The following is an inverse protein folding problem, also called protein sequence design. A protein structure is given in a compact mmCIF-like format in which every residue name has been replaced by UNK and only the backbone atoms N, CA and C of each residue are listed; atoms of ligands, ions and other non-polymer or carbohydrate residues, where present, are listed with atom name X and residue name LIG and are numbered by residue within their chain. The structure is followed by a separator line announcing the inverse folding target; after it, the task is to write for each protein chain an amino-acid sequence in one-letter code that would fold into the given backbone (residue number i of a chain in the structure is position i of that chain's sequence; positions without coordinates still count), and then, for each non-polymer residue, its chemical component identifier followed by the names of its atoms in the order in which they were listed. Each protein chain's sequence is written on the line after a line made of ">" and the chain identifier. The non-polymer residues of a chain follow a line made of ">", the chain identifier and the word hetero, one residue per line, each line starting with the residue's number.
data_IF_780005829537
#
_entry.id   IF_780005829537
#
_cell.length_a   1.000
_cell.length_b   1.000
_cell.length_c   1.000
_cell.angle_alpha   90.00
_cell.angle_beta   90.00
_cell.angle_gamma   90.00
#
_symmetry.space_group_name_H-M   'P 1'
#
loop_
_entity.id
_entity.type
_entity.pdbx_description
1 polymer ?
#
# COMPACT_ATOMS: atom_id res chain seq x y z
N UNK A 1 -18.34 -38.54 30.38
CA UNK A 1 -17.15 -38.16 28.88
C UNK A 1 -18.39 -38.50 28.04
N UNK A 2 -19.43 -38.04 27.53
CA UNK A 2 -20.21 -38.09 26.50
C UNK A 2 -19.72 -38.78 25.29
N UNK A 3 -19.72 -40.27 24.52
CA UNK A 3 -19.81 -40.39 23.49
C UNK A 3 -20.20 -39.57 22.22
N UNK A 4 -19.10 -39.09 21.48
CA UNK A 4 -19.77 -38.33 19.83
C UNK A 4 -20.22 -39.27 19.61
N UNK A 5 -21.80 -38.62 18.81
CA UNK A 5 -22.34 -38.91 18.28
C UNK A 5 -21.69 -39.51 16.77
N UNK A 6 -22.59 -40.65 15.78
CA UNK A 6 -21.93 -40.81 14.54
C UNK A 6 -21.73 -39.64 13.59
N UNK A 7 -22.65 -38.80 13.50
CA UNK A 7 -22.39 -37.44 12.42
C UNK A 7 -21.31 -36.94 12.81
N UNK A 8 -20.91 -36.75 14.18
CA UNK A 8 -19.89 -36.09 14.20
C UNK A 8 -18.00 -36.88 14.25
N UNK A 9 -18.34 -38.21 14.07
CA UNK A 9 -16.75 -39.22 13.93
C UNK A 9 -17.05 -39.05 12.40
N UNK A 10 -18.10 -39.28 11.33
CA UNK A 10 -17.83 -38.99 10.26
C UNK A 10 -17.18 -37.66 9.53
N UNK A 11 -18.11 -36.40 10.55
CA UNK A 11 -16.75 -34.77 10.16
C UNK A 11 -15.65 -35.29 10.20
N UNK A 12 -15.01 -35.78 11.35
CA UNK A 12 -13.32 -35.68 11.96
C UNK A 12 -12.67 -36.68 11.04
N UNK A 13 -13.64 -37.94 10.28
CA UNK A 13 -13.17 -38.56 9.63
C UNK A 13 -12.80 -38.20 8.11
N UNK A 14 -13.67 -37.15 7.66
CA UNK A 14 -13.58 -36.50 6.19
C UNK A 14 -12.35 -34.99 6.68
N UNK A 15 -12.77 -34.61 7.76
CA UNK A 15 -11.59 -34.13 7.83
C UNK A 15 -10.11 -34.37 7.69
N UNK A 16 -10.04 -35.84 8.90
CA UNK A 16 -8.66 -36.46 8.80
C UNK A 16 -8.47 -36.90 7.26
N UNK A 17 -9.58 -37.34 6.31
CA UNK A 17 -9.26 -37.60 5.21
C UNK A 17 -8.58 -36.20 3.79
N UNK A 18 -8.90 -35.47 4.33
CA UNK A 18 -8.55 -34.31 3.53
C UNK A 18 -7.20 -34.12 4.28
N UNK A 19 -7.15 -33.71 5.54
CA UNK A 19 -5.58 -33.67 6.11
C UNK A 19 -4.88 -34.83 5.95
N UNK A 20 -4.64 -35.63 5.14
CA UNK A 20 -4.32 -36.95 5.34
C UNK A 20 -3.99 -36.81 3.58
N UNK A 21 -2.68 -36.08 3.16
CA UNK A 21 -2.49 -35.99 1.44
C UNK A 21 -2.41 -37.18 1.04
N UNK A 22 -3.30 -38.16 0.23
CA UNK A 22 -3.02 -39.16 -0.54
C UNK A 22 -4.06 -39.11 -1.62
N UNK A 23 -3.69 -38.67 -2.88
CA UNK A 23 -4.84 -38.53 -3.99
C UNK A 23 -4.05 -37.21 -4.17
N UNK A 24 -3.92 -37.38 -5.70
CA UNK A 24 -3.64 -36.39 -7.03
C UNK A 24 -4.36 -35.15 -6.35
N UNK A 25 -3.57 -34.04 -6.14
CA UNK A 25 -4.12 -32.85 -5.90
C UNK A 25 -5.56 -32.20 -6.52
N UNK A 26 -6.35 -32.52 -5.77
CA UNK A 26 -7.86 -32.22 -6.41
C UNK A 26 -7.65 -30.57 -7.09
N UNK A 27 -7.56 -30.21 -7.69
CA UNK A 27 -7.56 -28.83 -7.98
C UNK A 27 -9.20 -28.41 -7.69
N UNK A 28 -9.09 -28.05 -6.17
CA UNK A 28 -10.50 -27.54 -6.00
C UNK A 28 -10.44 -26.36 -6.75
N UNK A 29 -11.50 -25.32 -6.70
CA UNK A 29 -11.90 -23.86 -7.48
C UNK A 29 -11.31 -23.13 -6.57
N UNK A 30 -10.73 -23.26 -5.74
CA UNK A 30 -10.65 -22.07 -4.11
C UNK A 30 -9.10 -22.63 -3.84
N UNK A 31 -8.43 -21.75 -3.34
CA UNK A 31 -7.57 -22.10 -2.34
C UNK A 31 -7.64 -21.68 -1.02
N UNK A 32 -7.37 -22.69 0.18
CA UNK A 32 -7.84 -22.30 1.61
C UNK A 32 -7.54 -21.11 1.62
N UNK A 33 -6.66 -20.98 1.25
CA UNK A 33 -6.32 -18.95 2.16
C UNK A 33 -8.21 -18.06 1.41
N UNK A 34 -8.22 -18.35 0.38
CA UNK A 34 -9.49 -17.80 0.07
C UNK A 34 -10.65 -18.05 0.04
N UNK A 35 -10.68 -18.94 1.19
CA UNK A 35 -12.13 -19.59 2.06
C UNK A 35 -11.74 -18.82 3.73
N UNK A 36 -10.32 -18.37 3.72
CA UNK A 36 -10.54 -18.45 4.99
C UNK A 36 -11.45 -16.83 5.95
N UNK A 37 -11.36 -15.93 5.11
CA UNK A 37 -12.84 -14.86 5.28
C UNK A 37 -13.96 -15.15 5.42
N UNK A 38 -14.24 -16.47 4.79
CA UNK A 38 -15.66 -16.93 4.98
C UNK A 38 -15.61 -18.05 6.18
N UNK A 39 -14.67 -17.98 6.78
CA UNK A 39 -15.11 -19.21 7.97
C UNK A 39 -15.64 -17.97 9.06
N UNK A 40 -16.09 -18.75 10.20
CA UNK A 40 -16.22 -17.84 11.56
C UNK A 40 -14.93 -17.22 12.23
N UNK A 41 -14.74 -15.91 12.47
CA UNK A 41 -14.15 -15.27 12.99
C UNK A 41 -13.33 -16.29 13.98
N UNK A 42 -14.00 -16.75 15.17
CA UNK A 42 -13.14 -17.49 15.82
C UNK A 42 -11.94 -18.51 15.48
N UNK A 43 -12.62 -19.03 14.17
CA UNK A 43 -11.44 -19.79 13.25
C UNK A 43 -10.35 -19.06 12.35
N UNK A 44 -10.96 -18.23 11.53
CA UNK A 44 -10.04 -17.76 10.74
C UNK A 44 -9.02 -16.55 11.36
N UNK A 45 -9.34 -15.26 12.25
CA UNK A 45 -9.14 -14.47 13.13
C UNK A 45 -7.86 -14.46 13.23
N UNK A 46 -7.34 -15.63 13.93
CA UNK A 46 -5.99 -16.12 14.92
C UNK A 46 -5.50 -16.68 13.39
N UNK A 47 -5.57 -16.87 12.26
CA UNK A 47 -5.02 -17.56 11.31
C UNK A 47 -4.47 -15.84 10.23
N UNK A 48 -5.85 -15.15 9.85
CA UNK A 48 -5.47 -14.42 9.26
C UNK A 48 -4.63 -13.00 9.82
N UNK A 49 -4.91 -13.10 11.12
CA UNK A 49 -3.47 -12.05 12.17
C UNK A 49 -2.33 -12.90 11.64
N UNK A 50 -2.05 -13.85 11.78
CA UNK A 50 -0.68 -14.46 11.28
C UNK A 50 -0.23 -14.72 9.85
N UNK A 51 -0.65 -14.44 9.39
CA UNK A 51 -0.91 -14.46 7.21
C UNK A 51 -0.85 -13.47 7.00
N UNK A 52 -1.20 -11.93 7.85
CA UNK A 52 -1.42 -11.04 6.76
C UNK A 52 -0.31 -10.09 7.93
N UNK A 53 0.78 -9.28 7.10
CA UNK A 53 1.62 -8.31 7.80
C UNK A 53 1.31 -6.48 7.14
N UNK A 54 1.55 -5.85 7.89
CA UNK A 54 1.80 -4.81 7.24
C UNK A 54 1.95 -3.97 5.90
N UNK A 55 3.47 -5.10 5.48
CA UNK A 55 3.93 -5.37 4.13
C UNK A 55 3.13 -5.80 3.47
N UNK A 56 1.77 -6.53 3.75
CA UNK A 56 0.36 -6.63 2.34
C UNK A 56 0.32 -5.93 1.76
N UNK A 57 0.39 -4.45 2.66
CA UNK A 57 -0.56 -3.18 1.97
C UNK A 57 0.41 -2.41 0.98
N UNK A 58 1.94 -2.75 0.91
CA UNK A 58 3.31 -2.22 0.25
C UNK A 58 2.66 -2.74 -0.87
N UNK A 59 2.50 -2.03 -2.32
CA UNK A 59 2.40 -3.13 -3.48
C UNK A 59 4.08 -3.26 -3.92
N UNK A 60 4.48 -4.04 -4.38
CA UNK A 60 5.62 -4.15 -5.63
C UNK A 60 5.64 -3.35 -6.93
N UNK A 61 6.97 -3.74 -7.38
CA UNK A 61 6.74 -2.57 -9.00
C UNK A 61 6.91 -3.97 -9.65
N UNK A 62 5.78 -3.79 -10.50
CA UNK A 62 5.84 -4.75 -11.99
C UNK A 62 6.71 -4.50 -12.79
N UNK A 63 6.45 -3.11 -13.22
CA UNK A 63 7.22 -2.74 -14.46
C UNK A 63 6.95 -1.71 -15.30
N UNK A 64 7.17 -0.84 -16.19
CA UNK A 64 6.47 0.85 -16.59
C UNK A 64 5.89 -0.21 -18.28
N UNK A 65 4.68 0.34 -18.53
CA UNK A 65 4.21 0.36 -20.08
C UNK A 65 4.25 1.08 -20.58
N UNK A 66 5.05 1.67 -21.52
CA UNK A 66 4.94 2.55 -22.29
C UNK A 66 4.75 2.25 -23.73
N UNK A 67 3.92 3.13 -24.45
CA UNK A 67 4.37 3.03 -25.81
C UNK A 67 4.80 2.70 -26.61
N UNK A 68 6.50 2.56 -26.55
CA UNK A 68 7.16 2.35 -27.67
C UNK A 68 7.91 0.71 -27.49
N UNK A 69 7.54 0.36 -26.19
CA UNK A 69 8.38 -1.39 -25.83
C UNK A 69 7.21 -2.13 -25.86
N UNK A 70 6.10 -1.70 -26.36
CA UNK A 70 5.13 -2.95 -27.25
C UNK A 70 4.26 -3.25 -25.57
N UNK A 71 4.19 -4.49 -25.17
CA UNK A 71 3.42 -5.11 -23.90
C UNK A 71 4.67 -5.49 -23.40
N UNK A 72 4.11 -5.86 -21.56
CA UNK A 72 4.69 -6.73 -20.76
C UNK A 72 4.02 -7.27 -20.07
N UNK A 73 4.87 -8.29 -19.65
CA UNK A 73 3.84 -9.57 -18.97
C UNK A 73 4.31 -10.12 -17.83
N UNK A 74 3.71 -10.23 -16.70
CA UNK A 74 3.67 -10.70 -15.25
C UNK A 74 2.56 -11.70 -14.27
N UNK A 75 2.83 -12.70 -13.60
CA UNK A 75 2.17 -13.11 -12.82
C UNK A 75 1.49 -11.84 -11.39
N UNK A 76 0.32 -12.03 -11.43
CA UNK A 76 -1.04 -11.47 -10.46
C UNK A 76 -0.81 -12.23 -9.67
N UNK A 77 -1.20 -11.76 -8.28
CA UNK A 77 -1.78 -12.37 -7.29
C UNK A 77 -2.98 -13.40 -7.39
N UNK A 78 -3.56 -13.00 -8.33
CA UNK A 78 -4.80 -13.90 -8.98
C UNK A 78 -4.80 -14.75 -10.34
N UNK A 79 -4.37 -13.55 -11.02
CA UNK A 79 -4.21 -14.10 -12.33
C UNK A 79 -2.59 -14.63 -13.14
N UNK A 80 -2.17 -15.54 -13.23
CA UNK A 80 -0.76 -15.95 -13.94
C UNK A 80 -0.25 -15.77 -15.53
N UNK A 81 -1.81 -15.33 -16.13
CA UNK A 81 -1.08 -14.67 -17.40
C UNK A 81 -1.24 -13.54 -17.74
N UNK A 82 -0.94 -12.25 -17.09
CA UNK A 82 -1.29 -10.91 -16.94
C UNK A 82 -0.63 -10.00 -18.44
N UNK A 83 -0.95 -9.13 -19.32
CA UNK A 83 -0.17 -8.83 -20.18
C UNK A 83 -0.72 -7.12 -20.41
N UNK A 84 -0.09 -6.26 -20.24
CA UNK A 84 -0.49 -4.63 -20.60
C UNK A 84 0.37 -4.20 -21.68
N UNK A 85 -0.59 -3.11 -22.55
CA UNK A 85 0.36 -2.34 -23.40
C UNK A 85 -0.18 -0.89 -23.05
N UNK A 86 -0.14 0.48 -23.68
CA UNK A 86 -0.27 1.05 -23.62
C UNK A 86 -0.42 1.82 -25.17
N UNK A 87 -1.32 2.12 -25.29
CA UNK A 87 -1.69 3.20 -26.28
C UNK A 87 -1.95 5.10 -26.07
N UNK A 88 -1.10 6.01 -26.73
CA UNK A 88 -1.46 7.36 -26.53
C UNK A 88 -2.47 8.10 -27.48
N UNK A 89 -3.70 8.12 -26.52
CA UNK A 89 -4.89 9.28 -27.40
C UNK A 89 -4.49 10.76 -27.69
N UNK A 90 -4.56 10.97 -29.25
CA UNK A 90 -3.88 12.17 -29.81
C UNK A 90 -5.07 13.46 -29.41
N UNK A 91 -4.92 14.74 -28.78
CA UNK A 91 -5.64 15.62 -28.96
C UNK A 91 -5.92 16.11 -30.30
N UNK A 92 -7.32 16.27 -30.10
CA UNK A 92 -8.39 16.56 -31.80
C UNK A 92 -7.81 18.14 -31.48
N UNK A 93 -7.90 19.12 -32.46
CA UNK A 93 -7.23 20.11 -33.20
C UNK A 93 -8.23 20.99 -32.38
N UNK A 94 -9.47 20.51 -32.08
CA UNK A 94 -10.63 21.62 -31.45
C UNK A 94 -11.02 21.21 -30.07
N UNK A 95 -10.01 20.46 -29.38
CA UNK A 95 -10.30 20.49 -27.83
C UNK A 95 -8.47 20.49 -27.58
N UNK A 96 -8.42 21.47 -26.29
CA UNK A 96 -7.09 22.27 -25.97
C UNK A 96 -6.45 21.18 -25.04
N UNK A 97 -7.10 20.09 -24.63
CA UNK A 97 -6.77 19.06 -23.65
C UNK A 97 -5.28 18.36 -24.23
N UNK A 98 -4.24 17.75 -23.29
CA UNK A 98 -3.34 17.67 -23.82
C UNK A 98 -3.27 16.13 -24.62
N UNK A 99 -4.05 15.79 -24.80
CA UNK A 99 -4.60 14.11 -25.55
C UNK A 99 -4.17 13.42 -23.52
N UNK A 100 -4.40 11.96 -24.12
CA UNK A 100 -4.52 10.96 -23.30
C UNK A 100 -3.88 9.70 -23.61
N UNK A 101 -4.84 8.54 -22.88
CA UNK A 101 -3.70 7.45 -22.94
C UNK A 101 -4.75 6.47 -22.84
N UNK A 102 -5.06 5.24 -23.47
CA UNK A 102 -5.92 4.50 -22.68
C UNK A 102 -4.96 2.65 -22.42
N UNK A 103 -4.47 1.96 -21.42
CA UNK A 103 -3.95 1.05 -20.99
C UNK A 103 -4.93 -0.03 -20.97
N UNK A 104 -4.51 -1.06 -22.12
CA UNK A 104 -5.34 -2.30 -22.08
C UNK A 104 -4.04 -3.45 -21.22
N UNK A 105 -5.07 -3.76 -20.51
CA UNK A 105 -4.35 -5.39 -19.73
C UNK A 105 -5.43 -6.17 -19.82
N UNK A 106 -4.77 -7.18 -20.39
CA UNK A 106 -5.53 -8.72 -20.30
C UNK A 106 -4.58 -9.24 -19.66
N UNK A 107 -5.83 -10.00 -18.64
CA UNK A 107 -5.62 -11.23 -17.29
C UNK A 107 -6.43 -12.64 -17.62
N UNK A 108 -4.91 -13.56 -17.76
CA UNK A 108 -5.71 -14.61 -17.74
C UNK A 108 -5.19 -15.60 -16.45
N UNK A 109 -5.63 -16.72 -16.70
CA UNK A 109 -5.36 -17.97 -16.08
C UNK A 109 -5.33 -17.98 -14.35
N UNK A 110 -6.57 -17.37 -14.71
CA UNK A 110 -6.91 -17.34 -13.16
C UNK A 110 -7.17 -18.54 -12.42
N UNK A 111 -5.85 -18.53 -11.01
CA UNK A 111 -6.00 -19.84 -10.02
C UNK A 111 -7.04 -19.91 -9.00
N UNK A 112 -8.30 -19.18 -8.81
CA UNK A 112 -9.48 -19.14 -8.07
C UNK A 112 -10.34 -18.11 -8.27
N UNK A 113 -11.65 -18.98 -8.69
CA UNK A 113 -12.85 -18.07 -8.81
C UNK A 113 -12.88 -16.54 -8.16
N UNK A 114 -12.85 -16.79 -6.54
CA UNK A 114 -12.82 -15.76 -6.06
C UNK A 114 -11.26 -14.49 -5.72
N UNK A 115 -10.71 -14.96 -6.24
CA UNK A 115 -9.30 -14.11 -6.23
C UNK A 115 -9.57 -12.58 -7.17
N UNK A 116 -8.89 -12.09 -7.07
CA UNK A 116 -9.28 -10.16 -7.43
C UNK A 116 -7.22 -9.92 -7.43
N UNK A 117 -6.79 -9.31 -8.26
CA UNK A 117 -5.30 -8.44 -8.60
C UNK A 117 -6.36 -6.96 -8.28
N UNK A 118 -5.25 -6.12 -7.64
CA UNK A 118 -5.51 -4.57 -7.13
C UNK A 118 -4.56 -4.17 -7.64
N UNK A 119 -4.18 -3.32 -8.55
CA UNK A 119 -3.34 -2.52 -9.49
C UNK A 119 -3.05 -1.23 -8.91
N UNK A 120 -2.30 -0.57 -8.99
CA UNK A 120 -1.65 0.87 -8.59
C UNK A 120 -0.78 1.39 -10.14
N UNK A 121 -0.87 2.52 -10.46
CA UNK A 121 -0.81 2.98 -11.85
C UNK A 121 -0.30 4.22 -11.31
N UNK A 122 1.05 4.51 -12.06
CA UNK A 122 1.44 5.57 -11.36
C UNK A 122 2.59 6.55 -12.44
N UNK A 123 2.61 7.90 -12.68
CA UNK A 123 3.49 8.42 -12.73
C UNK A 123 3.69 9.86 -11.54
N UNK A 124 4.71 10.83 -12.34
CA UNK A 124 5.41 11.88 -11.08
C UNK A 124 4.35 12.84 -10.84
N UNK A 125 2.79 12.51 -12.00
CA UNK A 125 2.37 13.89 -11.45
C UNK A 125 0.60 12.95 -11.13
N UNK A 126 0.56 11.74 -11.31
CA UNK A 126 -1.04 11.11 -10.78
C UNK A 126 -0.55 9.59 -10.21
N UNK A 127 -1.72 9.44 -9.75
CA UNK A 127 -2.13 7.61 -9.22
C UNK A 127 -3.14 7.70 -9.44
N UNK A 128 -3.34 6.59 -10.42
CA UNK A 128 -4.71 5.68 -10.20
C UNK A 128 -5.01 4.45 -9.93
N UNK A 129 -5.69 3.83 -9.37
CA UNK A 129 -5.98 2.39 -8.73
C UNK A 129 -7.09 1.46 -9.40
N UNK A 130 -7.14 0.44 -9.98
CA UNK A 130 -8.07 -0.37 -10.60
C UNK A 130 -7.96 -2.05 -10.39
N UNK A 131 -9.04 -2.72 -10.31
CA UNK A 131 -9.15 -3.80 -9.95
C UNK A 131 -9.77 -5.11 -10.72
N UNK A 132 -9.18 -6.34 -10.61
CA UNK A 132 -9.85 -7.27 -11.86
C UNK A 132 -10.02 -8.71 -11.12
N UNK A 133 -11.37 -8.87 -11.45
CA UNK A 133 -12.08 -10.05 -10.79
C UNK A 133 -12.28 -10.98 -11.95
N UNK A 134 -11.98 -10.70 -13.07
CA UNK A 134 -12.47 -11.80 -14.07
C UNK A 134 -11.03 -11.66 -15.19
N UNK A 135 -11.43 -13.21 -16.11
CA UNK A 135 -10.21 -13.19 -16.52
C UNK A 135 -10.50 -12.90 -18.50
N UNK A 136 -9.97 -11.80 -18.58
CA UNK A 136 -10.63 -11.14 -19.70
C UNK A 136 -9.90 -9.56 -20.43
N UNK A 137 -9.98 -9.15 -21.31
CA UNK A 137 -9.61 -7.76 -21.88
C UNK A 137 -10.39 -6.78 -21.05
N UNK A 138 -9.46 -5.78 -20.50
CA UNK A 138 -9.99 -4.47 -19.70
C UNK A 138 -9.09 -3.47 -20.25
N UNK A 139 -9.66 -2.23 -20.06
CA UNK A 139 -9.33 -0.71 -20.20
C UNK A 139 -9.06 0.16 -19.15
N UNK A 140 -8.02 1.03 -18.94
CA UNK A 140 -8.02 1.84 -18.19
C UNK A 140 -8.07 3.05 -19.05
N UNK A 141 -8.32 4.25 -18.62
CA UNK A 141 -8.44 5.28 -19.81
C UNK A 141 -7.89 6.90 -18.86
N UNK A 142 -7.24 7.17 -19.51
CA UNK A 142 -6.32 8.51 -19.25
C UNK A 142 -6.78 9.65 -19.98
N UNK A 143 -8.19 10.02 -19.78
CA UNK A 143 -9.01 11.09 -20.14
C UNK A 143 -7.71 12.34 -20.84
N UNK A 144 -7.56 12.83 -20.53
CA UNK A 144 -5.95 14.09 -20.33
C UNK A 144 -5.20 13.85 -19.65
N UNK A 145 -3.61 14.23 -19.85
CA UNK A 145 -2.75 14.51 -19.49
C UNK A 145 -3.12 15.97 -18.20
N UNK A 146 -2.19 15.08 -17.29
CA UNK A 146 -2.29 16.96 -16.33
C UNK A 146 -1.48 18.11 -16.47
N UNK A 147 -0.25 17.66 -16.97
CA UNK A 147 0.74 18.35 -17.72
C UNK A 147 1.25 17.81 -19.18
N UNK A 148 1.99 19.19 -20.05
CA UNK A 148 2.63 18.47 -20.91
C UNK A 148 3.88 17.88 -20.74
N UNK A 149 4.60 18.02 -19.49
CA UNK A 149 5.52 17.40 -18.69
C UNK A 149 5.24 15.50 -18.15
N UNK A 150 3.70 15.49 -18.30
CA UNK A 150 3.64 14.21 -18.47
C UNK A 150 3.34 13.41 -19.21
N UNK A 151 3.09 13.79 -20.21
CA UNK A 151 3.19 12.99 -21.60
C UNK A 151 4.24 13.08 -22.13
N UNK A 152 4.98 13.78 -22.21
CA UNK A 152 6.72 13.49 -22.57
C UNK A 152 7.06 12.05 -21.42
N UNK A 153 7.02 12.47 -20.37
CA UNK A 153 6.98 11.61 -19.08
C UNK A 153 7.02 9.89 -19.47
N UNK A 154 5.43 10.25 -19.77
CA UNK A 154 5.10 9.06 -20.08
C UNK A 154 5.53 8.23 -21.29
N UNK A 155 6.02 8.76 -22.54
CA UNK A 155 6.45 8.23 -23.56
C UNK A 155 7.71 7.73 -23.47
N UNK A 156 8.39 8.46 -22.24
CA UNK A 156 9.80 8.36 -22.47
C UNK A 156 9.91 6.80 -21.70
N UNK A 157 9.42 7.03 -20.23
CA UNK A 157 9.67 6.08 -19.50
C UNK A 157 8.18 5.34 -19.19
N UNK A 158 6.63 5.82 -19.19
CA UNK A 158 5.94 4.83 -19.68
C UNK A 158 4.69 5.04 -18.17
N UNK A 159 3.93 4.43 -18.01
CA UNK A 159 3.82 4.30 -16.81
C UNK A 159 3.67 3.11 -15.68
N UNK A 160 4.39 3.07 -14.50
CA UNK A 160 4.90 2.31 -13.60
C UNK A 160 3.47 1.55 -12.74
N UNK A 161 3.73 0.17 -13.25
CA UNK A 161 2.46 -0.72 -12.50
C UNK A 161 3.40 -1.32 -11.36
N UNK A 162 2.05 -1.28 -10.47
CA UNK A 162 2.32 -1.65 -9.06
C UNK A 162 1.33 -2.67 -8.70
N UNK A 163 1.45 -4.30 -8.06
CA UNK A 163 0.49 -5.00 -7.85
C UNK A 163 0.41 -5.13 -6.57
N UNK A 164 -0.82 -5.56 -5.44
CA UNK A 164 -1.20 -5.41 -4.19
C UNK A 164 -0.93 -6.81 -4.37
N UNK A 165 -0.15 -7.62 -3.46
CA UNK A 165 0.23 -8.79 -3.65
C UNK A 165 -0.54 -9.88 -2.56
N UNK A 166 -1.24 -8.97 -1.44
CA UNK A 166 -2.63 -9.84 -1.00
C UNK A 166 -4.04 -9.43 -1.71
N UNK A 167 -4.29 -9.10 -2.62
CA UNK A 167 -5.57 -8.50 -3.38
C UNK A 167 -6.21 -7.87 -2.12
N UNK A 168 -7.59 -7.58 -2.83
CA UNK A 168 -8.62 -6.79 -2.49
C UNK A 168 -8.44 -6.71 -1.06
N UNK A 169 -8.94 -8.35 -0.41
CA UNK A 169 -9.47 -8.74 1.07
C UNK A 169 -8.13 -8.85 1.79
N UNK A 170 -7.15 -8.96 1.53
CA UNK A 170 -6.13 -9.35 2.42
C UNK A 170 -5.83 -7.52 2.42
N UNK A 171 -5.54 -6.55 1.48
CA UNK A 171 -5.87 -5.46 1.20
C UNK A 171 -6.56 -4.64 2.48
N UNK A 172 -7.79 -5.18 2.59
CA UNK A 172 -8.66 -4.16 3.35
C UNK A 172 -8.67 -4.82 4.68
N UNK A 173 -8.04 -6.21 5.19
CA UNK A 173 -7.91 -6.30 6.61
C UNK A 173 -6.47 -5.68 6.74
N UNK A 174 -5.69 -5.41 5.60
CA UNK A 174 -4.73 -4.86 6.44
C UNK A 174 -4.63 -3.04 6.94
N UNK A 175 -5.90 -2.85 5.93
CA UNK A 175 -6.14 -1.41 6.51
C UNK A 175 -6.88 -1.60 7.85
N UNK A 176 -7.48 -2.49 9.05
CA UNK A 176 -7.50 -1.97 9.91
C UNK A 176 -6.26 -2.23 10.92
N UNK A 177 -4.78 -2.73 10.90
CA UNK A 177 -3.60 -2.22 10.90
C UNK A 177 -3.63 -0.99 11.00
N UNK A 178 -3.42 -0.25 9.66
CA UNK A 178 -3.62 1.51 9.56
C UNK A 178 -4.03 2.44 9.73
N UNK A 179 -5.74 2.47 9.45
CA UNK A 179 -6.48 2.82 9.72
C UNK A 179 -6.60 3.90 11.04
N UNK A 180 -6.52 3.42 12.23
CA UNK A 180 -5.65 3.87 13.44
C UNK A 180 -5.10 4.70 13.93
N UNK A 181 -3.57 4.29 12.82
CA UNK A 181 -2.16 5.21 13.29
C UNK A 181 -2.84 7.11 12.83
N UNK A 182 -3.82 7.29 11.91
CA UNK A 182 -4.15 8.48 11.08
C UNK A 182 -5.24 9.51 12.18
N UNK A 183 -5.21 8.65 13.63
CA UNK A 183 -6.29 9.05 14.31
C UNK A 183 -5.63 9.88 15.52
N UNK A 184 -6.18 11.31 15.56
CA UNK A 184 -5.44 12.32 16.46
C UNK A 184 -6.18 12.06 17.57
N UNK A 185 -6.33 10.71 18.00
CA UNK A 185 -6.40 10.54 19.65
C UNK A 185 -5.41 9.98 20.27
N UNK A 186 -5.92 9.76 21.47
CA UNK A 186 -5.07 9.00 22.36
C UNK A 186 -5.31 7.45 21.73
N UNK A 187 -6.26 6.70 21.16
CA UNK A 187 -6.22 5.50 20.90
C UNK A 187 -5.55 5.69 19.37
N UNK A 188 -4.97 6.86 18.48
CA UNK A 188 -4.45 7.10 17.49
C UNK A 188 -2.93 6.95 17.47
N UNK A 189 -2.22 7.82 18.61
CA UNK A 189 -1.28 7.50 19.20
C UNK A 189 -0.79 6.49 19.57
N UNK A 190 -1.45 5.50 20.75
CA UNK A 190 -1.25 3.92 21.19
C UNK A 190 -0.52 3.33 20.02
N UNK A 191 -2.05 3.26 19.03
CA UNK A 191 -1.57 2.65 17.57
C UNK A 191 -0.32 2.61 17.09
N UNK A 192 0.26 3.97 17.09
CA UNK A 192 1.16 4.31 16.47
C UNK A 192 2.52 3.61 17.11
N UNK A 193 2.66 3.72 18.17
CA UNK A 193 3.32 3.24 19.29
C UNK A 193 3.33 1.77 19.19
N UNK A 194 2.12 1.13 19.52
CA UNK A 194 2.01 -0.75 19.41
C UNK A 194 2.59 -0.83 17.98
N UNK A 195 2.12 -0.42 16.78
CA UNK A 195 2.56 -0.46 15.35
C UNK A 195 4.00 -0.27 15.56
N UNK A 196 4.65 0.10 15.58
CA UNK A 196 6.26 0.13 15.84
C UNK A 196 7.22 -0.20 16.78
N UNK A 197 6.73 -0.63 17.52
CA UNK A 197 6.88 -1.97 19.04
C UNK A 197 6.61 -3.19 17.77
N UNK A 198 5.56 -3.36 17.68
CA UNK A 198 5.12 -4.80 16.65
C UNK A 198 5.68 -5.19 15.20
N UNK A 199 6.35 -3.62 14.71
CA UNK A 199 7.11 -4.02 13.25
C UNK A 199 8.70 -3.89 13.46
N UNK A 200 8.97 -2.85 14.20
CA UNK A 200 10.25 -2.68 14.26
C UNK A 200 10.87 -2.87 15.41
N UNK A 201 10.18 -3.55 16.02
CA UNK A 201 10.27 -3.96 17.54
C UNK A 201 11.40 -2.35 18.69
N UNK A 202 10.44 -1.20 17.96
CA UNK A 202 11.50 0.10 18.65
C UNK A 202 10.22 0.24 19.89
N UNK A 203 10.66 1.06 21.20
CA UNK A 203 11.01 1.08 22.41
C UNK A 203 10.34 2.86 22.69
N UNK A 204 9.54 3.32 22.52
CA UNK A 204 8.90 4.98 22.63
C UNK A 204 9.21 5.25 24.45
N UNK A 205 9.89 5.88 25.09
CA UNK A 205 9.53 5.71 26.46
C UNK A 205 8.92 7.45 26.66
N UNK A 206 8.14 7.49 27.51
CA UNK A 206 7.75 9.19 27.74
C UNK A 206 8.95 9.61 29.24
N UNK A 207 9.47 10.65 28.01
CA UNK A 207 10.16 11.53 28.83
C UNK A 207 9.91 11.97 30.50
N UNK A 208 10.07 12.22 31.25
CA UNK A 208 9.83 12.88 32.42
C UNK A 208 9.68 14.36 32.20
N UNK A 209 8.67 15.01 33.33
CA UNK A 209 8.33 15.93 32.89
C UNK A 209 9.58 17.30 34.12
N UNK A 210 9.56 18.31 33.19
CA UNK A 210 8.58 18.96 31.80
C UNK A 210 9.45 18.90 30.61
N UNK A 211 8.59 18.60 29.90
CA UNK A 211 8.91 18.54 28.38
C UNK A 211 9.22 19.60 27.81
N UNK A 212 9.82 20.67 27.96
CA UNK A 212 10.65 21.27 27.49
C UNK A 212 12.27 21.22 26.72
N UNK A 213 12.40 20.94 25.84
CA UNK A 213 13.90 20.84 24.97
C UNK A 213 14.01 22.58 24.50
N UNK A 214 14.78 22.94 25.65
CA UNK A 214 15.46 24.31 25.43
C UNK A 214 16.41 24.30 24.32
N UNK A 215 16.09 25.01 23.21
CA UNK A 215 17.23 25.27 22.03
C UNK A 215 17.65 26.68 22.29
N UNK A 216 19.25 27.46 22.07
CA UNK A 216 19.31 28.39 22.39
C UNK A 216 19.81 28.68 20.44
N UNK A 217 18.82 29.75 20.02
CA UNK A 217 19.05 30.22 18.67
C UNK A 217 20.94 30.71 18.02
N UNK A 218 21.64 30.87 19.30
CA UNK A 218 22.78 31.46 19.14
C UNK A 218 23.82 30.51 18.29
N UNK A 219 23.22 28.97 18.96
CA UNK A 219 24.04 27.86 18.99
C UNK A 219 23.83 26.77 17.67
N UNK A 220 22.64 27.69 17.04
CA UNK A 220 21.98 27.10 15.39
C UNK A 220 22.72 27.78 14.35
N UNK A 221 23.12 26.91 13.35
CA UNK A 221 23.51 27.39 12.05
C UNK A 221 23.05 26.93 11.22
N UNK A 222 23.02 27.92 10.37
CA UNK A 222 22.44 27.68 8.87
C UNK A 222 23.14 26.37 8.43
N UNK A 223 22.16 25.54 8.26
CA UNK A 223 22.41 23.82 7.59
C UNK A 223 22.26 22.91 8.90
N UNK A 224 21.72 23.44 10.06
CA UNK A 224 21.57 22.13 10.95
C UNK A 224 20.09 21.96 10.63
N UNK A 225 20.07 20.08 10.72
CA UNK A 225 18.84 19.58 10.61
C UNK A 225 17.72 19.11 12.45
N UNK A 226 17.09 19.69 11.77
CA UNK A 226 16.17 18.93 13.04
C UNK A 226 15.46 17.75 12.29
N UNK A 227 15.51 16.73 13.01
CA UNK A 227 14.94 14.94 12.87
C UNK A 227 13.82 14.89 14.15
N UNK A 228 12.24 15.10 13.45
CA UNK A 228 11.29 15.01 13.93
C UNK A 228 10.71 13.87 14.40
N UNK A 229 10.28 13.76 14.99
CA UNK A 229 9.35 12.51 15.57
C UNK A 229 7.98 12.72 16.10
N UNK A 230 6.70 12.77 15.10
CA UNK A 230 5.86 12.84 15.94
C UNK A 230 4.97 10.93 15.68
N UNK A 231 3.74 11.16 16.11
CA UNK A 231 3.27 9.96 16.97
C UNK A 231 1.86 10.34 16.75
N UNK A 232 1.36 11.09 17.10
CA UNK A 232 0.04 11.56 17.08
C UNK A 232 -0.88 12.28 15.89
N UNK A 233 -1.76 12.46 15.28
CA UNK A 233 -2.89 12.97 14.84
C UNK A 233 -2.30 12.47 13.08
N UNK A 234 -2.85 12.90 11.96
CA UNK A 234 -2.77 12.77 10.35
C UNK A 234 -1.30 12.37 10.13
N UNK A 235 -0.71 13.03 10.20
CA UNK A 235 0.50 13.44 10.11
C UNK A 235 1.50 12.02 11.29
N UNK A 236 1.12 12.05 11.97
CA UNK A 236 1.33 11.01 12.84
C UNK A 236 1.74 9.82 12.85
N UNK A 237 0.46 9.51 11.93
CA UNK A 237 0.26 8.39 10.99
C UNK A 237 0.70 8.36 9.33
N UNK A 238 1.22 9.13 9.19
CA UNK A 238 2.05 8.95 7.88
C UNK A 238 3.67 9.01 8.36
N UNK A 239 4.21 9.39 9.26
CA UNK A 239 5.46 9.44 9.77
C UNK A 239 5.48 8.03 10.62
N UNK A 240 4.43 7.27 11.00
CA UNK A 240 4.68 5.93 11.89
C UNK A 240 5.16 5.05 10.64
N UNK A 241 4.36 5.22 9.60
CA UNK A 241 4.36 4.08 8.23
C UNK A 241 5.75 4.64 7.87
N UNK A 242 6.51 5.68 7.86
CA UNK A 242 7.91 6.53 7.26
C UNK A 242 8.90 5.99 7.66
N UNK A 243 8.86 6.25 9.22
CA UNK A 243 9.77 5.22 10.14
C UNK A 243 9.42 3.81 10.36
N UNK A 244 8.81 2.77 9.37
CA UNK A 244 8.60 1.92 9.72
C UNK A 244 9.48 1.60 8.10
N UNK A 245 9.02 1.85 7.19
CA UNK A 245 9.33 1.45 5.84
C UNK A 245 10.59 2.31 5.86
N UNK A 246 11.23 3.26 6.57
CA UNK A 246 12.98 3.62 6.39
C UNK A 246 13.56 3.22 7.34
N UNK A 247 13.23 2.25 8.46
CA UNK A 247 13.97 1.75 9.59
C UNK A 247 14.26 3.22 10.44
N UNK A 248 13.95 4.31 10.14
CA UNK A 248 14.13 5.21 10.71
C UNK A 248 13.18 5.37 12.04
N UNK A 249 14.53 6.48 13.35
CA UNK A 249 13.08 6.87 14.28
C UNK A 249 12.54 8.04 13.95
N UNK A 250 13.22 9.06 13.14
CA UNK A 250 12.10 10.36 12.56
C UNK A 250 11.62 9.92 11.28
N UNK A 251 10.59 10.81 11.03
CA UNK A 251 9.25 10.66 10.06
C UNK A 251 9.20 12.36 9.40
N UNK A 252 9.92 13.40 10.17
CA UNK A 252 9.97 14.28 9.36
C UNK A 252 11.45 14.87 9.49
N UNK A 253 12.10 15.75 8.59
CA UNK A 253 12.89 16.51 8.38
C UNK A 253 12.89 17.86 7.99
N UNK A 254 13.34 19.07 8.88
CA UNK A 254 13.70 20.50 8.44
C UNK A 254 14.95 21.01 8.66
N UNK A 255 15.51 22.11 8.21
CA UNK A 255 16.55 22.35 7.80
C UNK A 255 16.71 24.18 8.64
N UNK A 256 17.43 24.29 9.53
CA UNK A 256 17.39 25.70 10.04
C UNK A 256 18.09 26.38 9.23
N UNK A 257 17.55 27.88 8.91
CA UNK A 257 18.79 28.95 8.16
C UNK A 257 18.45 29.83 9.18
N UNK A 258 19.72 30.88 9.04
CA UNK A 258 19.75 32.57 9.37
C UNK A 258 19.69 32.79 8.10
N UNK A 259 18.80 34.46 8.50
CA UNK A 259 18.79 35.72 7.12
C UNK A 259 20.36 35.99 7.64
N UNK A 260 19.98 37.48 6.71
CA UNK A 260 21.15 38.54 6.68
C UNK A 260 21.57 39.53 8.23
N UNK A 261 20.05 39.12 8.68
CA UNK A 261 19.55 39.90 10.03
C UNK A 261 20.12 39.05 11.00
N UNK A 262 20.32 37.72 11.30
CA UNK A 262 20.61 36.58 11.88
C UNK A 262 19.76 35.84 12.57
N UNK A 263 17.93 36.42 12.04
CA UNK A 263 16.85 35.98 12.56
C UNK A 263 16.83 34.25 12.02
N UNK A 264 16.51 33.04 12.96
CA UNK A 264 16.16 32.20 12.72
C UNK A 264 15.25 31.16 12.29
N UNK A 265 15.20 30.65 10.74
CA UNK A 265 14.13 30.24 9.84
C UNK A 265 14.32 28.68 10.44
N UNK A 266 13.19 28.50 9.72
CA UNK A 266 12.60 26.47 9.82
C UNK A 266 12.20 26.36 8.30
N UNK A 267 12.96 26.14 7.24
CA UNK A 267 12.69 25.70 6.02
C UNK A 267 12.16 23.94 6.43
N UNK A 268 11.12 23.40 5.79
CA UNK A 268 10.40 22.10 5.48
C UNK A 268 9.91 21.79 4.39
N UNK A 269 9.72 20.73 3.92
CA UNK A 269 8.58 20.63 2.87
C UNK A 269 7.43 19.79 3.78
N UNK A 270 6.25 20.98 3.21
CA UNK A 270 5.16 21.08 3.78
C UNK A 270 3.53 21.08 2.93
N UNK A 271 2.52 21.19 3.24
CA UNK A 271 1.39 21.56 2.28
C UNK A 271 2.03 22.95 2.63
N UNK A 272 1.47 23.79 1.26
CA UNK A 272 1.44 25.21 0.97
C UNK A 272 0.20 26.23 2.00
N UNK A 273 0.91 27.12 2.56
CA UNK A 273 0.00 27.49 3.50
C UNK A 273 -1.22 28.11 2.13
N UNK A 274 -2.36 28.22 1.99
CA UNK A 274 -3.41 29.16 1.26
C UNK A 274 -2.95 30.33 1.16
N UNK A 275 -2.98 30.95 -0.07
CA UNK A 275 -2.72 32.03 -0.63
C UNK A 275 -3.20 33.26 0.56
N UNK A 276 -2.61 33.80 1.21
CA UNK A 276 -3.34 35.25 2.02
C UNK A 276 -3.60 35.56 1.27
#
# INVERSE_FOLDING_TARGET
>A
MSPLSPASRLSLIFLCLVGLGLGHALKVPFKVKDLLPALPHQVSWPVLNNLHSAADLLPYFIGSVSPNNGSIEWKGACFYGNEARLELTQSNRNDPDLGGGVLYLKTSEAHSWTCMDLYVFATPYRITWDYYFTAREHTLTFDSWEESAEMEYVKQHGVSVFLMPSGMLGTLLSLVDVLPLFSNTVWGQNANIAFLKKHMGAAFEKRPKPWVTTINPEDVHSGDFLAVSKIRGRWGGFETLEKWVTGAFAGHTAVCLKDEEGNLWVGESGHENEKV
#
